data_IF_316080477946
#
_entry.id   IF_316080477946
#
_cell.length_a   1.000
_cell.length_b   1.000
_cell.length_c   1.000
_cell.angle_alpha   90.00
_cell.angle_beta   90.00
_cell.angle_gamma   90.00
#
_symmetry.space_group_name_H-M   'P 1'
#
loop_
_entity.id
_entity.type
_entity.pdbx_description
1 polymer ?
#
# COMPACT_ATOMS: atom_id res chain seq x y z
N UNK A 1 16.26 1.90 17.42
CA UNK A 1 15.97 2.46 15.81
C UNK A 1 15.21 2.37 15.25
N UNK A 2 14.14 2.95 15.33
CA UNK A 2 12.93 3.08 14.55
C UNK A 2 12.97 3.84 13.44
N UNK A 3 13.20 3.73 11.94
CA UNK A 3 13.35 4.36 11.23
C UNK A 3 14.04 3.94 9.69
N UNK A 4 14.77 2.27 9.76
CA UNK A 4 15.48 2.19 8.24
C UNK A 4 14.63 1.81 7.15
N UNK A 5 13.35 1.52 7.08
CA UNK A 5 12.39 1.23 6.12
C UNK A 5 12.18 2.51 5.69
N UNK A 6 11.62 3.32 6.37
CA UNK A 6 10.97 4.51 6.31
C UNK A 6 11.91 5.77 5.31
N UNK A 7 12.78 5.70 6.22
CA UNK A 7 14.06 6.57 5.53
C UNK A 7 14.76 5.93 4.13
N UNK A 8 14.79 4.77 3.62
CA UNK A 8 14.96 4.28 2.63
C UNK A 8 13.68 4.49 1.67
N UNK A 9 12.56 4.51 2.21
CA UNK A 9 11.28 4.91 1.73
C UNK A 9 11.58 6.07 0.80
N UNK A 10 12.14 7.33 1.87
CA UNK A 10 11.87 8.65 1.30
C UNK A 10 13.43 8.72 0.43
N UNK A 11 14.52 7.98 0.54
CA UNK A 11 15.46 8.29 -0.04
C UNK A 11 15.41 7.79 -1.58
N UNK A 12 14.32 6.03 -1.79
CA UNK A 12 14.18 5.90 -2.76
C UNK A 12 14.02 6.76 -4.29
N UNK A 13 14.52 6.80 -5.47
CA UNK A 13 14.06 7.06 -6.81
C UNK A 13 13.29 5.95 -6.89
N UNK A 14 12.44 6.30 -7.72
CA UNK A 14 11.77 5.49 -9.26
C UNK A 14 11.94 6.04 -10.38
N UNK A 15 12.72 4.47 -11.53
CA UNK A 15 13.12 4.81 -12.54
C UNK A 15 12.25 4.37 -13.61
N UNK A 16 12.32 4.81 -14.79
CA UNK A 16 11.72 4.33 -15.99
C UNK A 16 11.00 2.69 -15.63
N UNK A 17 12.07 2.10 -14.69
CA UNK A 17 11.81 0.62 -14.72
C UNK A 17 11.08 0.53 -13.92
N UNK A 18 10.79 0.95 -12.67
CA UNK A 18 9.77 0.67 -11.67
C UNK A 18 8.81 0.88 -12.00
N UNK A 19 8.87 2.17 -13.12
CA UNK A 19 7.15 2.85 -13.73
C UNK A 19 6.59 2.05 -14.66
N UNK A 20 7.75 1.52 -15.66
CA UNK A 20 6.55 0.66 -16.30
C UNK A 20 6.26 -1.10 -15.73
N UNK A 21 6.98 -1.23 -14.23
CA UNK A 21 6.63 -2.39 -13.13
C UNK A 21 5.24 -1.90 -12.34
N UNK A 22 4.94 -0.84 -12.45
CA UNK A 22 4.16 0.15 -11.82
C UNK A 22 2.80 -0.46 -13.25
N UNK A 23 2.91 -0.14 -14.09
CA UNK A 23 1.42 -0.34 -15.30
C UNK A 23 1.17 -1.20 -15.22
N UNK A 24 2.27 -2.76 -14.88
CA UNK A 24 1.70 -4.27 -14.93
C UNK A 24 0.42 -4.54 -13.73
N UNK A 25 -0.08 -3.41 -12.72
CA UNK A 25 -1.06 -3.35 -11.70
C UNK A 25 -2.37 -3.03 -12.10
N UNK A 26 -1.97 -1.98 -13.14
CA UNK A 26 -3.14 -0.98 -13.71
C UNK A 26 -4.15 -1.50 -14.25
N UNK A 27 -5.33 -1.38 -14.33
CA UNK A 27 -6.11 -2.00 -15.52
C UNK A 27 -6.04 -1.02 -16.92
N UNK A 28 -6.64 -1.55 -17.87
CA UNK A 28 -6.32 -1.07 -19.23
C UNK A 28 -6.69 0.49 -19.32
N UNK A 29 -8.00 0.94 -19.06
CA UNK A 29 -8.95 1.87 -18.53
C UNK A 29 -7.79 2.81 -17.87
N UNK A 30 -7.18 2.39 -16.84
CA UNK A 30 -6.93 3.30 -15.74
C UNK A 30 -5.53 3.74 -16.47
N UNK A 31 -5.14 3.14 -16.74
CA UNK A 31 -3.40 3.22 -17.86
C UNK A 31 -3.95 4.57 -19.46
N UNK A 32 -4.88 3.79 -20.15
CA UNK A 32 -5.10 4.48 -21.23
C UNK A 32 -5.90 6.54 -20.50
N UNK A 33 -5.92 6.28 -19.22
CA UNK A 33 -6.72 7.51 -18.56
C UNK A 33 -5.31 8.37 -17.78
N UNK A 34 -4.09 8.03 -17.82
CA UNK A 34 -2.45 8.80 -17.68
C UNK A 34 -2.16 9.48 -18.47
N UNK A 35 -3.15 9.56 -19.90
CA UNK A 35 -2.61 10.67 -20.76
C UNK A 35 -4.00 11.13 -21.81
N UNK A 36 -4.80 10.89 -20.58
CA UNK A 36 -6.12 11.23 -20.77
C UNK A 36 -5.77 12.93 -20.99
N UNK A 37 -6.58 13.78 -22.20
CA UNK A 37 -6.49 15.48 -21.89
C UNK A 37 -7.82 15.71 -21.01
N UNK A 38 -9.05 15.20 -20.77
CA UNK A 38 -9.64 14.87 -19.51
C UNK A 38 -9.16 15.09 -18.09
N UNK A 39 -9.59 16.20 -17.59
CA UNK A 39 -8.61 16.49 -16.26
C UNK A 39 -9.04 15.49 -15.09
N UNK A 40 -10.40 15.00 -14.72
CA UNK A 40 -10.89 14.40 -13.85
C UNK A 40 -10.13 12.36 -14.30
N UNK A 41 -10.28 12.12 -15.27
CA UNK A 41 -9.95 10.98 -15.77
C UNK A 41 -8.83 10.91 -15.48
N UNK A 42 -7.79 11.91 -15.88
CA UNK A 42 -6.17 11.90 -15.97
C UNK A 42 -5.68 11.96 -14.40
N UNK A 43 -6.31 12.82 -13.42
CA UNK A 43 -6.59 12.84 -12.06
C UNK A 43 -6.78 11.72 -10.82
N UNK A 44 -7.73 10.66 -11.43
CA UNK A 44 -7.77 9.59 -10.91
C UNK A 44 -6.87 8.42 -11.51
N UNK A 45 -6.50 8.62 -12.44
CA UNK A 45 -5.63 7.52 -13.15
C UNK A 45 -3.91 7.49 -12.45
N UNK A 46 -3.63 8.90 -11.96
CA UNK A 46 -2.16 9.27 -11.78
C UNK A 46 -2.61 8.98 -10.40
N UNK A 47 -3.56 9.31 -9.57
CA UNK A 47 -3.90 8.91 -8.17
C UNK A 47 -3.76 7.33 -8.35
N UNK A 48 -4.57 6.53 -9.26
CA UNK A 48 -3.89 5.03 -9.15
C UNK A 48 -2.50 4.70 -9.89
N UNK A 49 -2.04 5.47 -10.58
CA UNK A 49 -0.55 4.93 -10.46
C UNK A 49 0.51 5.49 -9.81
N UNK A 50 0.65 6.46 -8.94
CA UNK A 50 0.99 6.90 -7.72
C UNK A 50 1.04 5.60 -6.52
N UNK A 51 -0.27 5.18 -6.22
CA UNK A 51 -0.28 3.54 -5.31
C UNK A 51 0.49 2.85 -6.32
N UNK A 52 0.72 2.00 -7.19
CA UNK A 52 1.13 1.66 -8.41
C UNK A 52 3.10 1.49 -8.09
N UNK A 53 3.48 2.74 -8.45
CA UNK A 53 4.66 3.06 -7.95
C UNK A 53 5.50 3.16 -6.79
N UNK A 54 4.52 3.53 -5.54
CA UNK A 54 4.81 3.09 -4.46
C UNK A 54 4.98 2.12 -3.88
N UNK A 55 4.17 1.28 -4.21
CA UNK A 55 4.21 -0.41 -4.36
C UNK A 55 5.26 -1.23 -5.23
N UNK A 56 5.81 -0.48 -6.13
CA UNK A 56 7.22 -0.93 -7.02
C UNK A 56 8.28 -0.66 -6.11
N UNK A 57 8.34 0.92 -5.97
CA UNK A 57 9.53 1.24 -4.97
C UNK A 57 9.29 0.36 -3.50
N UNK A 58 8.34 -0.07 -2.79
CA UNK A 58 8.65 -0.91 -1.60
C UNK A 58 9.15 -2.07 -2.15
N UNK A 59 8.57 -2.72 -2.89
CA UNK A 59 9.60 -4.06 -3.83
C UNK A 59 10.89 -3.77 -3.84
N UNK A 60 11.23 -2.87 -4.73
CA UNK A 60 12.38 -2.88 -4.78
C UNK A 60 13.05 -2.60 -3.56
N UNK A 61 13.07 -2.01 -2.57
CA UNK A 61 13.52 -1.52 -1.05
C UNK A 61 13.27 -3.16 -0.63
N UNK A 62 12.18 -3.31 -0.39
CA UNK A 62 12.27 -5.32 0.32
C UNK A 62 13.40 -6.23 -0.50
N UNK A 63 13.67 -6.06 -1.83
CA UNK A 63 14.54 -6.72 -2.68
C UNK A 63 16.02 -6.13 -2.38
N UNK A 64 16.32 -4.80 -2.18
CA UNK A 64 17.54 -4.48 -1.98
C UNK A 64 18.04 -4.11 -0.52
N UNK A 65 17.32 -4.09 0.29
CA UNK A 65 17.09 -3.91 1.07
C UNK A 65 16.47 -5.21 2.77
N UNK A 66 17.38 -5.59 3.38
CA UNK A 66 17.17 -6.77 4.52
C UNK A 66 15.94 -6.29 5.73
N UNK A 67 15.83 -4.58 5.50
CA UNK A 67 14.11 -3.79 6.41
C UNK A 67 13.04 -4.27 6.11
N UNK A 68 12.75 -4.58 4.93
CA UNK A 68 11.22 -5.28 5.10
C UNK A 68 11.30 -6.40 4.97
N UNK A 69 10.63 -7.53 6.00
CA UNK A 69 10.47 -9.15 5.95
C UNK A 69 9.40 -9.58 5.53
N UNK A 70 8.19 -8.53 5.00
CA UNK A 70 7.00 -9.12 5.00
C UNK A 70 5.94 -7.82 3.76
N UNK A 71 5.58 -7.88 2.92
CA UNK A 71 4.90 -7.12 2.27
C UNK A 71 3.79 -8.11 1.23
N UNK A 72 2.72 -7.21 1.67
CA UNK A 72 1.17 -7.68 1.33
C UNK A 72 1.26 -7.28 -0.21
N UNK A 73 0.94 -8.47 -0.86
CA UNK A 73 0.54 -8.41 -2.25
C UNK A 73 -0.08 -7.21 -2.47
N UNK A 74 -0.21 -6.59 -3.96
CA UNK A 74 -0.84 -5.24 -4.08
C UNK A 74 -1.29 -5.64 -5.86
N UNK A 75 -2.18 -5.42 -6.60
CA UNK A 75 -2.39 -5.14 -8.05
C UNK A 75 -2.64 -6.44 -8.75
N UNK A 76 -1.50 -6.29 -9.23
CA UNK A 76 -1.12 -7.69 -10.13
C UNK A 76 -0.18 -8.84 -9.50
N UNK A 77 0.14 -8.53 -7.99
CA UNK A 77 0.47 -10.24 -7.41
C UNK A 77 -0.63 -10.52 -6.40
N UNK A 78 -1.66 -8.99 -6.19
CA UNK A 78 -2.69 -10.55 -5.26
C UNK A 78 -3.15 -11.48 -6.03
N UNK A 79 -3.66 -12.21 -5.28
CA UNK A 79 -3.47 -13.79 -5.79
C UNK A 79 -5.40 -13.52 -6.03
N UNK A 80 -6.05 -14.49 -6.83
CA UNK A 80 -7.23 -14.62 -7.06
C UNK A 80 -8.45 -14.02 -5.85
N UNK A 81 -9.45 -13.52 -6.13
CA UNK A 81 -10.28 -13.37 -4.89
C UNK A 81 -10.48 -14.41 -3.84
N UNK A 82 -10.59 -14.75 -3.02
CA UNK A 82 -11.03 -15.55 -1.96
C UNK A 82 -11.74 -15.53 -1.55
N UNK A 83 -12.58 -16.99 -1.41
CA UNK A 83 -13.79 -16.90 -0.99
C UNK A 83 -14.06 -16.27 0.72
N UNK A 84 -13.21 -16.78 1.64
CA UNK A 84 -13.32 -15.98 3.20
C UNK A 84 -13.87 -14.72 2.80
N UNK A 85 -15.00 -14.44 4.24
CA UNK A 85 -15.65 -12.82 4.47
C UNK A 85 -14.95 -12.32 5.50
N UNK A 86 -13.70 -13.23 6.07
CA UNK A 86 -12.70 -12.43 7.13
C UNK A 86 -11.19 -12.18 6.75
N UNK A 87 -10.76 -11.26 6.91
CA UNK A 87 -9.73 -10.84 6.96
C UNK A 87 -8.91 -10.25 5.65
N UNK A 88 -8.01 -9.97 5.62
CA UNK A 88 -7.25 -9.26 3.98
C UNK A 88 -7.64 -10.45 3.04
N UNK A 89 -8.53 -9.34 2.15
CA UNK A 89 -8.60 -9.28 0.92
C UNK A 89 -8.60 -8.68 -0.35
N UNK A 90 -8.50 -8.79 -1.63
CA UNK A 90 -8.12 -8.43 -2.84
C UNK A 90 -9.34 -7.53 -3.37
N UNK A 91 -9.66 -6.33 -3.73
CA UNK A 91 -10.69 -6.20 -4.53
C UNK A 91 -9.94 -6.77 -6.06
N UNK A 92 -10.95 -6.23 -7.26
CA UNK A 92 -11.01 -6.89 -8.61
C UNK A 92 -9.47 -6.19 -9.12
N UNK A 93 -9.33 -4.99 -8.55
CA UNK A 93 -8.29 -3.95 -9.39
C UNK A 93 -7.10 -4.73 -8.48
N UNK A 94 -7.18 -4.92 -7.28
CA UNK A 94 -6.19 -5.64 -6.66
C UNK A 94 -5.27 -4.86 -5.52
N UNK A 95 -6.50 -4.04 -4.92
CA UNK A 95 -6.39 -3.19 -3.61
C UNK A 95 -6.22 -4.00 -2.17
N UNK A 96 -5.78 -3.44 -1.03
CA UNK A 96 -5.78 -4.61 -0.14
C UNK A 96 -6.97 -3.65 0.62
N UNK A 97 -8.04 -4.95 1.12
CA UNK A 97 -9.26 -4.31 1.58
C UNK A 97 -9.13 -5.47 2.73
N UNK A 98 -9.34 -4.99 4.18
CA UNK A 98 -10.08 -5.66 5.42
C UNK A 98 -11.71 -5.43 5.86
N UNK A 99 -11.47 -7.24 5.56
CA UNK A 99 -12.96 -7.85 6.05
C UNK A 99 -13.31 -8.12 7.25
N UNK A 100 -14.43 -7.46 8.08
CA UNK A 100 -14.96 -7.84 9.09
C UNK A 100 -16.00 -8.76 9.25
N UNK A 101 -16.44 -9.71 10.03
CA UNK A 101 -17.76 -9.88 10.01
C UNK A 101 -18.59 -10.18 8.23
N UNK A 102 -17.78 -10.55 7.47
CA UNK A 102 -18.34 -10.18 6.09
C UNK A 102 -19.01 -9.05 5.24
N UNK A 103 -18.39 -7.86 6.14
CA UNK A 103 -18.37 -6.53 5.39
C UNK A 103 -17.08 -6.06 5.06
N UNK A 104 -16.72 -5.30 4.50
CA UNK A 104 -15.80 -4.26 4.34
C UNK A 104 -15.80 -3.20 5.53
N UNK A 105 -14.35 -3.33 5.78
CA UNK A 105 -14.33 -2.76 7.36
C UNK A 105 -13.04 -1.78 7.31
N UNK A 106 -12.37 -2.04 5.62
CA UNK A 106 -11.44 -0.97 5.81
C UNK A 106 -10.54 -0.98 4.29
N UNK A 107 -10.28 0.11 3.60
CA UNK A 107 -9.38 -0.61 2.46
C UNK A 107 -8.38 0.50 2.37
N UNK A 108 -6.65 -0.31 2.33
CA UNK A 108 -5.76 0.43 3.10
C UNK A 108 -4.84 0.15 1.54
N UNK A 109 -3.84 1.28 1.33
CA UNK A 109 -3.03 1.02 -0.19
C UNK A 109 -2.06 0.20 0.25
N UNK A 110 -1.38 0.09 1.06
CA UNK A 110 -0.19 -0.56 1.36
C UNK A 110 0.31 -1.08 3.04
N UNK A 111 0.29 -1.98 2.73
CA UNK A 111 0.98 -2.94 4.07
C UNK A 111 1.94 -3.58 4.04
N UNK A 112 3.25 -3.45 5.20
CA UNK A 112 4.08 -4.70 5.21
C UNK A 112 4.55 -4.60 6.64
N UNK A 113 5.47 -5.24 6.87
CA UNK A 113 6.34 -5.45 8.29
C UNK A 113 8.01 -5.46 8.11
N UNK A 114 8.57 -4.96 8.54
CA UNK A 114 9.89 -5.12 8.84
C UNK A 114 10.69 -6.13 10.11
N UNK A 115 11.58 -6.45 10.05
CA UNK A 115 11.98 -7.66 10.35
C UNK A 115 12.14 -7.50 11.94
N UNK A 116 11.90 -6.07 12.24
CA UNK A 116 11.53 -6.25 13.50
C UNK A 116 10.16 -6.60 14.29
N UNK A 117 9.42 -7.10 12.96
CA UNK A 117 7.73 -7.45 13.56
C UNK A 117 6.61 -6.31 13.57
N UNK A 118 7.54 -4.93 13.18
CA UNK A 118 6.47 -3.89 13.13
C UNK A 118 5.82 -3.91 12.33
N UNK A 119 4.56 -3.70 12.35
CA UNK A 119 3.83 -3.48 11.06
C UNK A 119 3.57 -2.22 10.71
N UNK A 120 3.17 -1.68 9.06
CA UNK A 120 3.01 -0.54 8.48
C UNK A 120 1.80 -0.87 7.76
N UNK A 121 1.42 0.49 7.57
CA UNK A 121 0.51 0.26 6.61
C UNK A 121 0.53 1.68 6.33
N UNK A 122 0.20 1.83 5.05
CA UNK A 122 0.25 3.43 4.43
C UNK A 122 -1.11 3.83 3.54
N UNK A 123 -1.02 4.81 3.24
CA UNK A 123 -2.00 5.96 2.26
C UNK A 123 -1.40 6.55 1.58
N UNK A 124 -1.69 6.62 0.56
CA UNK A 124 -1.12 7.35 -0.80
C UNK A 124 -2.10 8.22 -1.31
N UNK A 125 -1.56 9.61 -1.08
CA UNK A 125 -2.53 10.19 -2.32
C UNK A 125 -1.86 11.60 -2.95
N UNK A 126 -2.28 11.89 -3.89
CA UNK A 126 -1.76 12.96 -4.66
C UNK A 126 -2.81 14.20 -4.47
N UNK A 127 -3.97 14.18 -3.46
CA UNK A 127 -4.67 14.98 -2.97
C UNK A 127 -4.96 14.99 -1.51
N UNK A 128 -4.61 16.30 -0.85
CA UNK A 128 -5.13 15.85 0.49
C UNK A 128 -6.18 15.68 0.92
N UNK A 129 -7.07 14.89 1.65
CA UNK A 129 -8.37 15.04 1.86
C UNK A 129 -8.89 16.09 3.10
N UNK A 130 -9.73 16.29 3.63
CA UNK A 130 -9.72 17.17 5.06
C UNK A 130 -9.35 16.45 6.04
N UNK A 131 -8.37 17.18 6.81
CA UNK A 131 -7.77 16.68 7.90
C UNK A 131 -8.17 15.55 8.88
N UNK A 132 -9.95 15.98 9.29
CA UNK A 132 -10.37 15.62 10.19
C UNK A 132 -10.55 14.12 10.34
N UNK A 133 -11.64 14.22 9.15
CA UNK A 133 -12.28 13.18 8.76
C UNK A 133 -11.28 11.85 8.48
N UNK A 134 -10.14 12.23 7.87
CA UNK A 134 -8.56 11.42 7.31
C UNK A 134 -8.21 11.07 8.63
N UNK A 135 -7.59 11.66 9.67
CA UNK A 135 -7.48 11.55 10.73
C UNK A 135 -8.97 10.25 12.01
N UNK A 136 -9.65 10.41 11.70
CA UNK A 136 -10.48 9.46 12.05
C UNK A 136 -10.48 8.35 11.07
N UNK A 137 -10.43 8.67 10.26
CA UNK A 137 -10.30 6.99 9.45
C UNK A 137 -8.93 6.29 9.31
N UNK A 138 -7.95 7.04 9.29
CA UNK A 138 -6.36 6.71 9.90
C UNK A 138 -6.74 5.49 11.48
N UNK A 139 -7.15 6.43 12.11
CA UNK A 139 -7.29 5.65 13.89
C UNK A 139 -7.96 4.64 13.78
N UNK A 140 -9.04 4.61 12.92
CA UNK A 140 -9.75 3.75 12.69
C UNK A 140 -9.23 2.26 12.29
N UNK A 141 -8.56 2.69 11.00
CA UNK A 141 -7.69 1.45 10.18
C UNK A 141 -6.69 1.10 11.24
N UNK A 142 -6.31 1.93 11.62
CA UNK A 142 -4.60 1.42 13.30
C UNK A 142 -5.12 0.33 14.30
N UNK A 143 -6.62 0.73 14.71
CA UNK A 143 -7.22 -0.20 15.79
C UNK A 143 -7.76 -1.32 14.91
N UNK A 144 -7.84 -1.72 13.76
CA UNK A 144 -8.70 -2.77 13.15
C UNK A 144 -7.37 -3.54 12.68
N UNK A 145 -6.13 -3.01 11.71
CA UNK A 145 -4.93 -3.50 11.87
C UNK A 145 -4.22 -3.99 13.44
N UNK A 146 -3.86 -3.07 14.02
CA UNK A 146 -3.84 -3.35 15.89
C UNK A 146 -4.63 -4.75 15.92
N UNK A 147 -5.94 -5.24 16.09
CA UNK A 147 -6.54 -6.09 16.15
C UNK A 147 -6.14 -7.19 15.55
N UNK A 148 -6.03 -7.31 14.41
CA UNK A 148 -5.70 -8.12 13.47
C UNK A 148 -3.91 -8.60 13.46
N UNK A 149 -3.46 -7.88 14.14
CA UNK A 149 -1.61 -7.80 14.58
C UNK A 149 -1.75 -8.61 15.60
N UNK A 150 -2.51 -9.18 16.80
CA UNK A 150 -2.64 -9.28 18.15
C UNK A 150 -1.84 -8.54 18.83
N UNK A 151 -2.49 -7.02 19.11
CA UNK A 151 -1.79 -6.11 19.76
C UNK A 151 -0.36 -5.47 19.47
N UNK A 152 0.00 -6.09 18.41
CA UNK A 152 1.47 -5.54 18.37
C UNK A 152 1.28 -4.02 17.36
N UNK A 153 2.35 -2.98 17.92
CA UNK A 153 2.40 -1.63 17.40
C UNK A 153 2.11 -1.47 15.82
N UNK A 154 1.48 -0.65 15.53
CA UNK A 154 1.13 -0.56 14.21
C UNK A 154 1.41 0.82 13.90
N UNK A 155 2.45 1.02 12.92
CA UNK A 155 2.44 2.21 11.99
C UNK A 155 1.81 2.86 10.98
N UNK A 156 2.00 4.13 10.88
CA UNK A 156 1.02 5.04 9.86
C UNK A 156 2.08 5.12 9.11
N UNK A 157 1.73 5.14 7.66
CA UNK A 157 2.21 6.11 6.53
C UNK A 157 1.55 6.97 6.01
N UNK A 158 1.80 8.57 6.00
CA UNK A 158 1.03 9.05 4.88
C UNK A 158 1.98 9.50 3.77
N UNK A 159 1.67 9.09 2.38
CA UNK A 159 2.43 9.22 1.45
C UNK A 159 2.20 10.05 0.11
N UNK A 160 2.90 11.40 0.08
CA UNK A 160 2.17 12.13 -1.11
C UNK A 160 3.22 13.44 -1.46
N UNK A 161 3.30 13.57 -2.86
CA UNK A 161 4.26 13.93 -4.09
C UNK A 161 4.37 15.84 -2.93
N UNK A 162 3.28 15.86 -2.22
CA UNK A 162 3.07 17.47 -2.16
C UNK A 162 3.07 17.78 -0.42
N UNK A 163 3.55 18.70 0.02
CA UNK A 163 3.14 18.91 1.61
C UNK A 163 1.89 18.64 1.82
N UNK A 164 1.00 18.09 3.28
CA UNK A 164 0.23 18.37 3.64
C UNK A 164 -0.47 19.30 4.70
N UNK A 165 -1.20 20.01 4.39
CA UNK A 165 -1.83 21.48 5.44
C UNK A 165 -1.43 20.90 6.67
N UNK A 166 -1.43 21.99 7.22
CA UNK A 166 -1.12 21.88 9.09
C UNK A 166 -2.20 21.10 9.80
N UNK A 167 -3.27 20.96 9.59
CA UNK A 167 -4.29 20.36 9.47
C UNK A 167 -3.96 18.82 10.22
N UNK A 168 -2.97 18.52 9.45
CA UNK A 168 -2.45 17.15 9.31
C UNK A 168 -1.29 16.62 10.85
N UNK A 169 -0.73 17.87 11.36
CA UNK A 169 0.78 17.82 12.25
C UNK A 169 -0.01 16.93 12.94
N UNK A 170 -1.34 16.50 13.96
CA UNK A 170 -1.59 16.14 14.85
C UNK A 170 -0.96 14.69 14.75
N UNK A 171 -1.14 14.19 13.29
CA UNK A 171 -1.08 12.68 12.87
C UNK A 171 0.19 12.30 13.04
N UNK A 172 1.14 13.20 13.53
CA UNK A 172 2.68 13.02 13.45
C UNK A 172 3.08 13.11 14.76
N UNK A 173 2.36 13.83 15.58
CA UNK A 173 3.08 14.42 17.10
C UNK A 173 3.01 13.17 17.99
N UNK A 174 2.72 12.05 18.01
CA UNK A 174 2.62 11.14 18.91
C UNK A 174 3.99 9.21 18.47
N UNK A 175 4.61 9.77 17.75
CA UNK A 175 5.25 8.29 16.92
C UNK A 175 4.42 7.88 16.05
N UNK A 176 5.22 6.68 15.56
CA UNK A 176 4.10 5.89 15.07
C UNK A 176 3.70 6.14 13.16
N UNK A 177 3.84 7.46 13.34
CA UNK A 177 3.46 7.90 11.74
C UNK A 177 4.51 8.42 11.31
N UNK A 178 4.36 8.80 9.92
CA UNK A 178 5.57 9.16 8.82
C UNK A 178 4.83 10.16 7.61
N UNK A 179 5.54 11.15 7.67
CA UNK A 179 5.33 11.48 5.89
C UNK A 179 6.37 11.25 5.16
N UNK A 180 6.04 10.81 4.27
CA UNK A 180 7.13 10.18 3.12
C UNK A 180 6.61 11.24 1.71
N UNK A 181 7.55 11.74 1.08
CA UNK A 181 7.30 12.85 -0.13
C UNK A 181 8.14 12.46 -1.05
N UNK A 182 7.77 11.12 -2.03
CA UNK A 182 8.50 10.56 -3.01
C UNK A 182 7.86 11.69 -4.08
N UNK A 183 8.72 11.90 -5.05
CA UNK A 183 8.67 12.87 -6.37
C UNK A 183 8.52 11.97 -7.57
N UNK A 184 7.41 11.55 -7.72
CA UNK A 184 7.11 10.08 -8.62
C UNK A 184 6.34 10.19 -9.68
N UNK A 185 5.48 11.56 -9.60
CA UNK A 185 4.63 11.89 -10.66
C UNK A 185 5.21 11.65 -11.91
N UNK A 186 6.43 12.45 -12.28
CA UNK A 186 7.59 12.70 -13.12
C UNK A 186 8.22 11.57 -14.01
N UNK A 187 7.65 10.59 -13.27
CA UNK A 187 7.76 8.70 -13.90
C UNK A 187 6.69 8.64 -15.27
N UNK A 188 5.77 9.44 -14.78
CA UNK A 188 4.09 9.12 -16.05
C UNK A 188 4.95 9.91 -17.55
N UNK A 189 5.73 10.68 -17.23
CA UNK A 189 6.25 11.27 -18.72
C UNK A 189 7.15 9.83 -18.98
N UNK A 190 8.03 9.54 -18.41
CA UNK A 190 8.85 8.22 -18.92
C UNK A 190 7.86 7.58 -19.85
N UNK A 191 7.12 6.99 -19.32
CA UNK A 191 6.19 5.80 -19.69
C UNK A 191 5.08 6.27 -20.62
N UNK A 192 4.33 7.61 -21.08
CA UNK A 192 3.66 8.00 -21.81
C UNK A 192 3.13 7.58 -22.87
N UNK A 193 4.61 6.96 -23.48
CA UNK A 193 4.42 6.23 -25.03
C UNK A 193 3.99 4.81 -24.50
N UNK A 194 3.66 3.99 -23.94
CA UNK A 194 3.38 2.44 -23.60
C UNK A 194 2.56 2.68 -22.44
N UNK A 195 2.33 3.94 -21.63
CA UNK A 195 0.90 4.05 -20.55
C UNK A 195 -0.06 3.14 -21.48
N UNK A 196 -0.80 3.99 -22.56
CA UNK A 196 -2.15 2.98 -23.32
C UNK A 196 -2.41 1.56 -23.76
N UNK A 197 -0.80 1.03 -23.86
CA UNK A 197 -0.49 -0.23 -24.51
C UNK A 197 -1.73 -1.58 -23.62
N UNK A 198 -1.73 -2.09 -24.61
CA UNK A 198 -2.52 -3.52 -23.77
C UNK A 198 -1.04 -4.34 -23.54
N UNK A 199 -0.79 -4.29 -21.75
CA UNK A 199 0.18 -4.66 -21.15
C UNK A 199 -0.86 -6.10 -20.44
N UNK A 200 -0.29 -7.16 -20.48
CA UNK A 200 -1.43 -8.37 -19.14
C UNK A 200 -0.92 -8.31 -18.20
N UNK A 201 -2.03 -7.88 -16.82
CA UNK A 201 -1.45 -8.19 -15.71
C UNK A 201 -0.56 -9.47 -15.08
N UNK A 202 0.40 -9.12 -15.35
CA UNK A 202 1.65 -10.59 -14.48
C UNK A 202 2.30 -10.54 -13.51
N UNK A 203 1.92 -11.52 -12.53
CA UNK A 203 2.64 -11.42 -11.30
C UNK A 203 3.82 -11.84 -11.55
N UNK A 204 5.04 -11.01 -10.81
CA UNK A 204 6.20 -11.26 -10.88
C UNK A 204 6.56 -11.61 -9.10
N UNK A 205 7.19 -12.87 -9.39
CA UNK A 205 8.22 -13.51 -7.86
C UNK A 205 8.61 -12.34 -7.14
N UNK A 206 8.57 -12.21 -6.22
CA UNK A 206 9.26 -11.71 -4.48
C UNK A 206 8.96 -12.14 -3.66
N UNK A 207 10.05 -12.78 -3.07
CA UNK A 207 10.48 -13.30 -1.80
C UNK A 207 10.26 -13.24 -0.68
N UNK A 208 9.49 -11.08 -0.67
CA UNK A 208 9.04 -11.04 0.17
C UNK A 208 7.59 -10.37 0.08
N UNK A 209 7.17 -10.92 -0.83
CA UNK A 209 6.06 -10.23 -1.43
C UNK A 209 4.88 -11.70 -0.91
N UNK A 210 3.71 -11.29 0.19
CA UNK A 210 3.05 -12.52 0.48
C UNK A 210 1.43 -12.23 0.40
N UNK A 211 0.62 -13.28 0.33
CA UNK A 211 -0.61 -13.13 0.63
C UNK A 211 -1.07 -12.68 1.53
N UNK A 212 -2.28 -11.51 1.64
CA UNK A 212 -2.84 -10.99 3.29
C UNK A 212 -3.31 -11.95 3.85
N UNK A 213 -3.97 -13.31 3.67
CA UNK A 213 -4.34 -14.45 4.46
C UNK A 213 -3.45 -15.13 5.30
N UNK A 214 -1.62 -14.65 4.91
CA UNK A 214 -0.29 -15.12 5.78
C UNK A 214 0.18 -14.08 6.91
N UNK A 215 -0.29 -12.98 5.85
CA UNK A 215 0.82 -11.78 5.82
C UNK A 215 0.54 -11.58 7.80
N UNK A 216 -0.45 -11.82 8.41
CA UNK A 216 -0.61 -11.83 10.31
C UNK A 216 -0.30 -13.11 10.77
N UNK A 217 -0.14 -14.08 9.99
CA UNK A 217 0.25 -15.24 10.69
C UNK A 217 2.07 -15.27 10.76
N UNK A 218 1.83 -15.35 12.27
CA UNK A 218 3.33 -15.06 12.77
C UNK A 218 3.92 -16.74 12.75
N UNK A 219 4.92 -16.89 12.44
CA UNK A 219 5.89 -18.12 12.04
C UNK A 219 5.93 -19.06 14.20
N UNK A 220 6.01 -17.74 14.81
CA UNK A 220 6.08 -17.85 16.43
C UNK A 220 5.39 -17.39 17.70
N UNK A 221 4.68 -17.09 17.15
CA UNK A 221 2.91 -17.18 18.17
C UNK A 221 2.28 -17.49 18.31
N UNK A 222 1.95 -18.47 19.60
CA UNK A 222 0.91 -19.28 19.90
C UNK A 222 0.02 -18.36 19.62
N UNK A 223 -1.31 -18.51 19.18
CA UNK A 223 -2.47 -17.85 18.24
C UNK A 223 -3.64 -17.60 19.43
N UNK A 224 -3.43 -15.90 19.72
CA UNK A 224 -4.64 -15.49 20.46
C UNK A 224 -5.60 -15.76 19.63
N UNK A 225 -7.05 -15.12 20.61
CA UNK A 225 -8.69 -15.77 20.23
C UNK A 225 -8.80 -15.25 18.84
N UNK A 226 -8.44 -14.22 18.65
CA UNK A 226 -8.68 -13.70 17.43
C UNK A 226 -7.80 -14.50 15.91
N UNK A 227 -6.83 -15.13 15.74
CA UNK A 227 -6.29 -15.68 15.19
C UNK A 227 -6.63 -16.66 15.44
N UNK A 228 -7.32 -17.28 16.16
CA UNK A 228 -8.57 -18.67 15.71
C UNK A 228 -9.51 -18.48 14.64
N UNK A 229 -10.02 -16.94 14.94
CA UNK A 229 -11.31 -17.03 14.09
C UNK A 229 -10.72 -16.79 12.36
N UNK A 230 -9.68 -16.49 11.97
CA UNK A 230 -9.03 -16.61 10.89
C UNK A 230 -8.63 -18.21 10.37
N UNK A 231 -8.40 -18.91 10.88
CA UNK A 231 -8.41 -20.63 10.80
C UNK A 231 -10.07 -21.39 10.75
N UNK A 232 -11.04 -20.89 10.18
CA UNK A 232 -12.16 -21.58 9.96
C UNK A 232 -12.72 -21.17 8.22
#
# INVERSE_FOLDING_TARGET
MTGEPIHRLQEANAGRAEALHALRHLPLKIRQGLTSGEYEIRRRSEGRFFEAIIYELLRSVAAAHGGIARLAAWGADAPPPSKTKQGIRYSRDGGIRICSAGALAAEIDLLFADTEGRIYFGEAATTHPPPALFRAEVERKRALIRELAGEQPVHFLYISPTQPPGGFAPLFTGGGSALVRPDLLCCIREIADVAGSPRRRRQLPHDRVVDGSVFFQSPAAGGGYIQRFFRK
#
